data_IF_961112442286
#
_entry.id   IF_961112442286
#
_cell.length_a   1.000
_cell.length_b   1.000
_cell.length_c   1.000
_cell.angle_alpha   90.00
_cell.angle_beta   90.00
_cell.angle_gamma   90.00
#
_symmetry.space_group_name_H-M   'P 1'
#
loop_
_entity.id
_entity.type
_entity.pdbx_description
1 polymer ?
#
# COMPACT_ATOMS: atom_id res chain seq x y z
N UNK A 1 -12.04 -14.60 49.74
CA UNK A 1 -12.87 -13.48 48.47
C UNK A 1 -11.24 -12.69 47.75
N UNK A 2 -11.74 -12.61 46.21
CA UNK A 2 -10.84 -11.48 45.25
C UNK A 2 -9.76 -11.39 44.98
N UNK A 3 -8.31 -11.29 44.57
CA UNK A 3 -7.86 -10.41 43.98
C UNK A 3 -7.83 -10.97 42.19
N UNK A 4 -8.23 -10.23 41.75
CA UNK A 4 -7.82 -10.76 40.26
C UNK A 4 -7.12 -10.27 39.78
N UNK A 5 -6.16 -11.20 38.19
CA UNK A 5 -5.22 -11.45 37.84
C UNK A 5 -5.68 -10.96 36.69
N UNK A 6 -5.08 -9.29 36.54
CA UNK A 6 -6.03 -8.90 35.54
C UNK A 6 -4.65 -8.11 34.78
N UNK A 7 -3.90 -8.99 34.00
CA UNK A 7 -3.13 -9.19 32.81
C UNK A 7 -3.99 -8.55 31.05
N UNK A 8 -4.54 -7.12 31.79
CA UNK A 8 -4.97 -6.49 30.25
C UNK A 8 -3.54 -5.90 29.87
N UNK A 9 -2.84 -6.82 29.17
CA UNK A 9 -1.65 -6.01 28.32
C UNK A 9 -3.12 -5.02 26.75
N UNK A 10 -3.27 -4.04 27.21
CA UNK A 10 -3.79 -3.61 26.44
C UNK A 10 -2.55 -3.22 25.50
N UNK A 11 -2.32 -3.88 24.33
CA UNK A 11 -1.45 -3.66 23.25
C UNK A 11 -2.19 -2.55 22.79
N UNK A 12 -1.80 -1.38 22.77
CA UNK A 12 -2.82 -0.22 22.36
C UNK A 12 -1.76 -0.51 20.67
N UNK A 13 -2.44 -0.38 19.96
CA UNK A 13 -1.80 -0.41 18.18
C UNK A 13 -0.40 1.09 18.36
N UNK A 14 0.42 0.92 18.38
CA UNK A 14 1.61 1.64 18.31
C UNK A 14 1.07 2.24 17.04
N UNK A 15 0.23 3.17 16.63
CA UNK A 15 0.06 3.44 15.45
C UNK A 15 0.13 5.26 15.30
N UNK A 16 1.33 5.55 16.60
CA UNK A 16 2.40 6.56 16.21
C UNK A 16 3.18 6.16 15.88
N UNK A 17 3.22 6.88 14.86
CA UNK A 17 4.89 7.08 13.78
C UNK A 17 5.35 6.09 13.06
N UNK A 18 3.81 4.97 12.50
CA UNK A 18 4.37 4.53 11.54
C UNK A 18 4.78 4.86 10.17
N UNK A 19 5.85 5.30 9.63
CA UNK A 19 6.82 5.88 8.76
C UNK A 19 5.61 5.25 7.42
N UNK A 20 5.58 6.35 6.49
CA UNK A 20 5.04 5.59 5.65
C UNK A 20 5.85 4.90 4.48
N UNK A 21 5.48 3.52 4.49
CA UNK A 21 6.60 2.30 3.66
C UNK A 21 5.74 2.08 2.32
N UNK A 22 6.66 2.27 1.25
CA UNK A 22 5.93 2.43 -0.13
C UNK A 22 6.10 0.66 -0.31
N UNK A 23 6.46 -0.13 0.07
CA UNK A 23 6.42 -1.76 -0.15
C UNK A 23 5.11 -2.29 0.51
N UNK A 24 4.80 -1.74 1.58
CA UNK A 24 3.44 -2.21 2.72
C UNK A 24 2.49 -1.47 2.04
N UNK A 25 2.90 -0.34 2.20
CA UNK A 25 1.85 -0.03 1.00
C UNK A 25 1.44 -0.24 -0.34
N UNK A 26 2.42 -0.27 -0.98
CA UNK A 26 2.28 -1.06 -2.26
C UNK A 26 1.46 -2.81 -2.28
N UNK A 27 2.18 -3.42 -1.51
CA UNK A 27 1.82 -5.02 -0.90
C UNK A 27 0.06 -4.81 -0.94
N UNK A 28 -0.50 -4.05 0.50
CA UNK A 28 -1.63 -3.96 0.75
C UNK A 28 -3.01 -3.59 0.01
N UNK A 29 -1.68 -2.78 -1.20
CA UNK A 29 -2.96 -2.28 -2.37
C UNK A 29 -3.22 -3.08 -3.53
N UNK A 30 -2.21 -4.39 -3.71
CA UNK A 30 -2.07 -5.45 -4.24
C UNK A 30 -3.24 -6.34 -4.01
N UNK A 31 -3.03 -6.61 -2.49
CA UNK A 31 -3.99 -7.65 -1.40
C UNK A 31 -5.42 -7.35 -1.22
N UNK A 32 -5.50 -5.86 -1.49
CA UNK A 32 -6.83 -5.19 -1.98
C UNK A 32 -7.69 -5.56 -3.20
N UNK A 33 -7.13 -6.08 -4.39
CA UNK A 33 -7.25 -6.21 -5.15
C UNK A 33 -6.96 -5.25 -6.52
N UNK A 34 -5.76 -4.16 -6.26
CA UNK A 34 -5.56 -3.10 -6.87
C UNK A 34 -4.37 -4.23 -7.72
N UNK A 35 -3.85 -3.14 -8.85
CA UNK A 35 -2.61 -3.95 -9.97
C UNK A 35 -2.06 -2.72 -10.10
N UNK A 36 -0.79 -2.87 -10.47
CA UNK A 36 -0.09 -1.76 -11.71
C UNK A 36 1.10 -2.38 -12.99
N UNK A 37 0.81 -1.52 -13.63
CA UNK A 37 1.43 -1.47 -14.51
C UNK A 37 2.87 -0.69 -14.65
N UNK A 38 4.05 -0.71 -14.85
CA UNK A 38 5.11 -0.37 -14.45
C UNK A 38 5.75 -0.27 -15.93
N UNK A 39 5.88 1.27 -16.90
CA UNK A 39 6.45 1.48 -17.81
C UNK A 39 7.67 2.27 -17.86
N UNK A 40 8.52 2.05 -18.72
CA UNK A 40 9.76 2.69 -19.07
C UNK A 40 9.81 4.15 -17.61
N UNK A 41 8.73 4.78 -18.80
CA UNK A 41 8.87 6.38 -17.95
C UNK A 41 7.74 6.79 -16.55
N UNK A 42 7.04 5.85 -16.92
CA UNK A 42 6.07 5.80 -16.14
C UNK A 42 4.92 4.78 -15.26
N UNK A 43 4.82 4.91 -14.07
CA UNK A 43 4.00 4.08 -13.06
C UNK A 43 2.13 4.38 -13.27
N UNK A 44 1.66 2.99 -13.24
CA UNK A 44 -0.30 3.64 -13.36
C UNK A 44 -0.74 2.41 -12.20
N UNK A 45 -1.15 2.98 -11.53
CA UNK A 45 -2.03 2.10 -10.49
C UNK A 45 -3.46 2.01 -11.11
N UNK A 46 -3.93 0.56 -11.14
CA UNK A 46 -5.23 0.40 -11.47
C UNK A 46 -6.16 -0.84 -10.87
N UNK A 47 -7.55 -1.02 -10.90
CA UNK A 47 -8.00 -2.49 -10.43
C UNK A 47 -8.67 -2.85 -11.36
N UNK A 48 -9.29 -4.27 -10.86
CA UNK A 48 -9.98 -4.91 -12.06
C UNK A 48 -11.23 -4.23 -11.51
N UNK A 49 -12.41 -4.42 -12.95
CA UNK A 49 -14.02 -4.44 -12.63
C UNK A 49 -14.58 -5.26 -12.09
N UNK A 50 -13.86 -6.05 -11.72
CA UNK A 50 -14.67 -7.61 -11.12
C UNK A 50 -14.34 -7.25 -9.67
N UNK A 51 -13.95 -6.19 -9.22
CA UNK A 51 -13.91 -5.91 -7.23
C UNK A 51 -15.71 -5.18 -7.18
N UNK A 52 -15.72 -6.18 -5.88
CA UNK A 52 -17.35 -5.55 -5.48
C UNK A 52 -16.87 -3.90 -5.07
N UNK A 53 -18.46 -3.09 -5.09
CA UNK A 53 -17.64 -1.98 -4.47
C UNK A 53 -17.25 -1.74 -3.05
N UNK A 54 -17.31 -2.39 -1.91
CA UNK A 54 -16.73 -2.30 -1.13
C UNK A 54 -15.03 -2.22 -0.73
N UNK A 55 -14.45 -3.16 -2.25
CA UNK A 55 -13.06 -3.39 -2.69
C UNK A 55 -12.85 -1.85 -3.05
N UNK A 56 -13.48 -1.78 -3.72
CA UNK A 56 -13.66 -0.28 -4.23
C UNK A 56 -13.16 1.28 -3.51
N UNK A 57 -14.18 0.88 -2.60
CA UNK A 57 -14.10 2.01 -1.78
C UNK A 57 -12.35 1.89 -0.99
N UNK A 58 -12.54 0.95 -0.28
CA UNK A 58 -11.41 0.64 0.39
C UNK A 58 -10.01 0.41 -0.42
N UNK A 59 -9.51 0.52 -1.87
CA UNK A 59 -8.70 1.22 -2.75
C UNK A 59 -9.00 2.69 -2.83
N UNK A 60 -9.69 3.34 -3.20
CA UNK A 60 -9.92 4.57 -2.96
C UNK A 60 -10.07 5.07 -2.17
N UNK A 61 -10.12 4.66 -0.55
CA UNK A 61 -9.20 4.92 0.76
C UNK A 61 -7.92 4.77 1.11
N UNK A 62 -7.25 3.64 0.44
CA UNK A 62 -5.97 3.52 0.45
C UNK A 62 -4.77 4.52 -0.67
N UNK A 63 -5.66 4.90 -1.38
CA UNK A 63 -5.16 5.94 -2.53
C UNK A 63 -4.85 6.91 -2.01
N UNK A 64 -5.53 7.71 -1.14
CA UNK A 64 -5.72 8.89 -0.82
C UNK A 64 -4.71 9.71 -0.06
N UNK A 65 -3.63 9.15 0.72
CA UNK A 65 -2.25 9.08 1.25
C UNK A 65 -1.59 9.40 0.35
N UNK A 66 -1.32 8.69 -1.10
CA UNK A 66 -0.95 9.08 -2.51
C UNK A 66 -1.41 10.63 -2.74
N UNK A 67 -2.82 10.56 -2.85
CA UNK A 67 -2.92 11.88 -3.33
C UNK A 67 -3.32 13.41 -2.37
N UNK A 68 -2.81 13.11 -1.53
CA UNK A 68 -2.23 14.21 -0.47
C UNK A 68 -1.35 14.35 -0.35
N UNK A 69 -0.19 13.49 -0.21
CA UNK A 69 1.19 13.69 -0.35
C UNK A 69 2.10 13.36 -1.65
N UNK A 70 2.32 14.05 -1.88
CA UNK A 70 3.31 13.76 -3.31
C UNK A 70 4.75 13.17 -3.04
N UNK A 71 5.17 13.32 -1.75
CA UNK A 71 6.65 12.46 -1.34
C UNK A 71 6.13 11.00 -1.27
N UNK A 72 4.86 10.78 -1.11
CA UNK A 72 4.92 9.56 -0.81
C UNK A 72 4.01 8.86 -2.19
N UNK A 73 4.01 9.95 -2.97
CA UNK A 73 3.45 9.00 -4.84
C UNK A 73 4.82 8.61 -5.27
N UNK A 74 5.96 9.58 -4.94
CA UNK A 74 7.27 9.88 -6.04
C UNK A 74 8.16 8.30 -4.91
N UNK A 75 7.85 8.44 -3.32
CA UNK A 75 8.44 6.88 -3.04
C UNK A 75 7.86 5.35 -3.79
N UNK A 76 6.29 5.39 -3.61
CA UNK A 76 5.68 4.33 -4.72
C UNK A 76 6.73 4.49 -5.97
N UNK A 77 6.44 5.32 -6.77
CA UNK A 77 6.83 5.47 -7.89
C UNK A 77 8.62 4.96 -7.93
N UNK A 78 9.02 5.45 -7.02
CA UNK A 78 10.81 4.93 -6.98
C UNK A 78 11.18 3.64 -6.81
N UNK A 79 10.02 2.83 -6.41
CA UNK A 79 9.98 1.42 -5.56
C UNK A 79 9.48 0.26 -6.96
N UNK A 80 8.61 1.24 -7.63
CA UNK A 80 7.73 0.20 -9.02
C UNK A 80 8.77 0.54 -10.00
N UNK A 81 9.66 1.40 -10.35
CA UNK A 81 10.39 2.05 -11.10
C UNK A 81 11.94 1.32 -11.06
N UNK A 82 11.96 0.88 -9.83
CA UNK A 82 13.59 0.29 -9.32
C UNK A 82 13.32 -1.45 -9.26
N UNK A 83 12.07 -1.42 -8.81
CA UNK A 83 11.30 -2.97 -8.58
C UNK A 83 11.32 -3.55 -10.53
N UNK A 84 10.80 -3.03 -11.48
CA UNK A 84 10.71 -3.10 -12.90
C UNK A 84 12.42 -4.34 -13.26
N UNK A 85 12.54 -5.11 -13.24
CA UNK A 85 13.23 -5.41 -14.35
C UNK A 85 13.37 -5.52 -15.79
N UNK A 86 14.19 -3.84 -15.64
CA UNK A 86 14.88 -3.33 -16.99
C UNK A 86 15.21 -5.10 -17.96
N UNK A 87 13.65 -5.09 -18.66
CA UNK A 87 14.14 -6.05 -19.58
C UNK A 87 15.12 -5.37 -20.47
N UNK A 88 16.40 -5.89 -20.52
CA UNK A 88 17.47 -6.08 -21.58
C UNK A 88 16.59 -7.12 -22.59
N UNK A 89 16.24 -6.38 -23.41
CA UNK A 89 15.43 -7.65 -24.39
C UNK A 89 16.76 -8.08 -25.50
N UNK A 90 17.13 -8.88 -25.34
CA UNK A 90 18.28 -9.36 -26.43
C UNK A 90 17.78 -9.14 -27.59
N UNK A 91 18.87 -8.62 -28.40
CA UNK A 91 18.49 -8.49 -29.86
C UNK A 91 18.24 -9.39 -30.64
#
# INVERSE_FOLDING_TARGET
>A
MHIANTNQGASAPTDGLRLFDPVEWLARYVELGGGYTVSSTSVCLHWSLRITEQERDALAQHERPLRRDLAKRDAVKSLLLASSPKEALPC
#
